data_IF_076411476955
#
_entry.id   IF_076411476955
#
_cell.length_a   1.000
_cell.length_b   1.000
_cell.length_c   1.000
_cell.angle_alpha   90.00
_cell.angle_beta   90.00
_cell.angle_gamma   90.00
#
_symmetry.space_group_name_H-M   'P 1'
#
loop_
_entity.id
_entity.type
_entity.pdbx_description
1 polymer ?
#
# COMPACT_ATOMS: atom_id res chain seq x y z
N UNK A 1 36.93 1.90 32.75
CA UNK A 1 35.17 2.15 31.96
C UNK A 1 35.61 2.63 30.58
N UNK A 2 35.88 1.76 30.02
CA UNK A 2 35.96 1.87 28.32
C UNK A 2 34.49 2.22 27.63
N UNK A 3 34.25 3.25 27.11
CA UNK A 3 33.23 4.14 25.87
C UNK A 3 33.54 3.03 25.19
N UNK A 4 32.78 2.29 24.89
CA UNK A 4 33.00 1.64 23.23
C UNK A 4 32.26 2.34 22.65
N UNK A 5 33.15 2.68 21.47
CA UNK A 5 32.43 3.39 20.29
C UNK A 5 31.74 2.61 19.36
N UNK A 6 30.43 3.07 20.00
CA UNK A 6 29.62 2.10 19.08
C UNK A 6 29.69 2.53 17.57
N UNK A 7 30.41 1.84 16.69
CA UNK A 7 30.56 2.27 15.65
C UNK A 7 28.79 2.53 14.67
N UNK A 8 28.81 3.59 14.74
CA UNK A 8 27.65 4.64 13.71
C UNK A 8 27.78 3.86 12.64
N UNK A 9 26.69 2.59 12.37
CA UNK A 9 26.93 1.91 11.17
C UNK A 9 26.41 2.51 10.03
N UNK A 10 27.42 3.27 9.66
CA UNK A 10 27.17 4.08 8.44
C UNK A 10 25.92 3.59 7.33
N UNK A 11 25.08 4.43 7.44
CA UNK A 11 23.61 4.04 6.75
C UNK A 11 24.08 3.72 5.49
N UNK A 12 23.98 2.66 4.78
CA UNK A 12 23.94 2.34 3.16
C UNK A 12 22.89 3.07 2.61
N UNK A 13 23.02 4.17 1.69
CA UNK A 13 22.19 5.17 1.15
C UNK A 13 21.34 4.50 0.23
N UNK A 14 19.71 4.38 0.01
CA UNK A 14 18.98 3.51 -0.85
C UNK A 14 19.71 4.19 -2.68
N UNK A 15 19.60 2.93 -3.11
CA UNK A 15 19.87 3.45 -4.84
C UNK A 15 18.77 4.54 -5.30
N UNK A 16 19.61 5.84 -5.70
CA UNK A 16 18.79 6.64 -6.08
C UNK A 16 17.09 6.36 -6.94
N UNK A 17 17.62 5.50 -8.05
CA UNK A 17 16.31 4.70 -8.93
C UNK A 17 15.37 3.72 -8.09
N UNK A 18 15.42 3.33 -6.61
CA UNK A 18 14.48 2.36 -5.55
C UNK A 18 13.91 3.31 -4.84
N UNK A 19 14.72 4.82 -4.46
CA UNK A 19 14.25 5.93 -3.78
C UNK A 19 13.14 6.56 -4.79
N UNK A 20 13.45 6.68 -6.10
CA UNK A 20 12.52 7.10 -7.04
C UNK A 20 11.30 6.49 -6.92
N UNK A 21 11.20 5.23 -7.33
CA UNK A 21 10.30 4.39 -7.58
C UNK A 21 9.55 4.49 -6.00
N UNK A 22 10.00 4.86 -4.92
CA UNK A 22 9.02 4.21 -3.92
C UNK A 22 8.61 5.80 -3.55
N UNK A 23 8.65 7.11 -3.85
CA UNK A 23 8.01 8.35 -3.88
C UNK A 23 7.02 8.25 -5.02
N UNK A 24 7.16 7.86 -6.12
CA UNK A 24 6.11 7.44 -7.02
C UNK A 24 5.03 6.46 -6.72
N UNK A 25 5.64 5.36 -5.65
CA UNK A 25 4.71 4.88 -4.97
C UNK A 25 3.94 5.32 -4.14
N UNK A 26 4.48 5.80 -3.40
CA UNK A 26 3.78 6.66 -2.25
C UNK A 26 2.60 7.75 -2.90
N UNK A 27 3.17 8.71 -4.26
CA UNK A 27 2.14 9.50 -4.68
C UNK A 27 0.95 8.74 -5.24
N UNK A 28 1.06 7.17 -5.87
CA UNK A 28 0.20 6.46 -6.52
C UNK A 28 -0.89 5.75 -5.46
N UNK A 29 -0.43 5.53 -4.08
CA UNK A 29 -1.40 5.30 -2.82
C UNK A 29 -1.84 6.83 -2.33
N UNK A 30 -1.10 7.91 -2.28
CA UNK A 30 -1.92 8.81 -1.49
C UNK A 30 -3.15 9.24 -2.58
N UNK A 31 -2.84 9.15 -3.99
CA UNK A 31 -3.82 9.47 -5.09
C UNK A 31 -4.68 8.32 -4.71
N UNK A 32 -4.46 7.35 -4.60
CA UNK A 32 -5.47 6.12 -4.30
C UNK A 32 -6.38 6.66 -3.13
N UNK A 33 -5.89 6.72 -2.21
CA UNK A 33 -6.51 7.55 -0.81
C UNK A 33 -7.68 8.62 -1.44
N UNK A 34 -6.96 9.74 -1.50
CA UNK A 34 -7.61 10.55 -2.02
C UNK A 34 -9.01 10.64 -3.04
N UNK A 35 -8.68 9.64 -3.84
CA UNK A 35 -10.35 9.15 -4.66
C UNK A 35 -11.04 8.45 -4.47
N UNK A 36 -10.86 8.14 -3.14
CA UNK A 36 -12.05 7.27 -2.32
C UNK A 36 -12.48 8.72 -1.10
N UNK A 37 -12.44 9.84 -1.48
CA UNK A 37 -12.91 10.63 -0.71
C UNK A 37 -14.50 10.96 -1.76
N UNK A 38 -15.39 10.91 -1.03
CA UNK A 38 -16.85 11.08 -1.72
C UNK A 38 -16.83 12.02 -2.85
N UNK A 39 -16.40 13.94 -2.47
CA UNK A 39 -15.87 14.92 -3.27
C UNK A 39 -15.54 14.88 -4.45
N UNK A 40 -14.50 13.67 -4.03
CA UNK A 40 -13.33 13.48 -5.07
C UNK A 40 -13.42 12.76 -6.13
N UNK A 41 -14.37 11.83 -5.39
CA UNK A 41 -14.45 10.47 -6.37
C UNK A 41 -15.94 11.06 -7.36
N UNK A 42 -16.39 11.97 -6.85
CA UNK A 42 -17.78 12.64 -7.84
C UNK A 42 -16.75 13.06 -8.82
N UNK A 43 -16.01 13.98 -8.94
CA UNK A 43 -15.44 14.45 -10.01
C UNK A 43 -14.07 13.60 -10.92
N UNK A 44 -13.74 12.06 -10.44
CA UNK A 44 -12.98 12.18 -11.35
C UNK A 44 -13.86 10.66 -12.20
N UNK A 45 -13.29 10.93 -13.40
CA UNK A 45 -13.22 9.70 -14.53
C UNK A 45 -13.74 8.66 -13.94
N UNK A 46 -14.86 7.63 -14.17
CA UNK A 46 -14.97 6.48 -13.44
C UNK A 46 -14.13 5.18 -13.77
N UNK A 47 -13.39 5.29 -14.77
CA UNK A 47 -12.07 4.63 -14.93
C UNK A 47 -10.87 5.28 -14.23
N UNK A 48 -10.47 6.10 -13.47
CA UNK A 48 -9.53 6.63 -12.84
C UNK A 48 -9.59 5.82 -11.60
N UNK A 49 -10.50 5.69 -10.76
CA UNK A 49 -10.26 5.50 -9.77
C UNK A 49 -10.00 3.68 -9.32
N UNK A 50 -10.94 2.70 -10.32
CA UNK A 50 -10.81 1.64 -11.02
C UNK A 50 -8.76 1.56 -11.48
N UNK A 51 -8.56 2.32 -12.50
CA UNK A 51 -7.47 2.21 -12.50
C UNK A 51 -6.31 2.63 -11.83
N UNK A 52 -6.48 3.53 -10.92
CA UNK A 52 -5.19 3.37 -9.50
C UNK A 52 -5.58 2.54 -8.69
N UNK A 53 -6.06 1.34 -8.47
CA UNK A 53 -6.54 -0.03 -7.79
C UNK A 53 -5.80 -1.19 -8.74
N UNK A 54 -5.71 -0.84 -9.60
CA UNK A 54 -5.23 -2.11 -10.99
C UNK A 54 -3.46 -1.47 -10.98
N UNK A 55 -2.90 -0.36 -11.20
CA UNK A 55 -1.63 -0.03 -11.42
C UNK A 55 -1.37 -0.03 -9.99
N UNK A 56 -2.13 0.17 -8.59
CA UNK A 56 -1.56 0.18 -7.47
C UNK A 56 -1.11 -1.70 -7.39
N UNK A 57 -2.03 -2.76 -7.39
CA UNK A 57 -1.22 -4.13 -7.24
C UNK A 57 -0.11 -4.48 -7.94
N UNK A 58 0.24 -4.11 -9.18
CA UNK A 58 1.31 -4.45 -9.71
C UNK A 58 2.65 -3.54 -9.04
N UNK A 59 2.43 -2.00 -8.57
CA UNK A 59 3.59 -1.69 -7.64
C UNK A 59 4.14 -1.96 -6.70
N UNK A 60 2.99 -2.42 -5.78
CA UNK A 60 3.03 -3.10 -4.17
C UNK A 60 4.02 -4.15 -4.70
N UNK A 61 3.48 -5.47 -5.25
CA UNK A 61 4.72 -6.38 -6.13
C UNK A 61 5.87 -5.93 -6.35
N UNK A 62 6.45 -5.39 -7.04
CA UNK A 62 7.24 -4.31 -7.14
C UNK A 62 8.01 -4.24 -6.42
N UNK A 63 7.16 -3.12 -5.24
CA UNK A 63 7.83 -3.14 -3.93
C UNK A 63 8.59 -4.10 -3.29
N UNK A 64 7.47 -4.81 -3.09
CA UNK A 64 8.35 -5.87 -2.45
C UNK A 64 9.43 -6.96 -2.80
N UNK A 65 9.39 -6.59 -4.42
CA UNK A 65 11.22 -7.37 -4.38
C UNK A 65 12.31 -6.47 -4.26
N UNK A 66 11.83 -5.12 -4.50
CA UNK A 66 12.97 -3.86 -4.39
C UNK A 66 13.14 -4.05 -3.03
N UNK A 67 12.51 -3.92 -1.54
CA UNK A 67 12.41 -3.97 -0.28
C UNK A 67 13.19 -5.84 -0.13
N UNK A 68 12.84 -6.57 -1.22
CA UNK A 68 13.86 -8.00 -0.96
C UNK A 68 14.96 -8.34 -0.94
N UNK A 69 15.40 -7.23 -2.45
CA UNK A 69 16.83 -6.86 -3.09
C UNK A 69 17.71 -5.99 -2.08
N UNK A 70 16.74 -4.43 -1.48
CA UNK A 70 17.59 -4.52 -0.40
C UNK A 70 18.31 -4.62 0.68
N UNK A 71 17.71 -5.75 0.94
CA UNK A 71 17.98 -6.56 2.37
C UNK A 71 17.90 -8.36 2.06
N UNK A 72 18.92 -8.88 1.18
CA UNK A 72 18.28 -10.26 1.08
C UNK A 72 18.32 -11.33 2.33
N UNK A 73 19.51 -10.54 2.74
CA UNK A 73 19.52 -11.52 4.30
C UNK A 73 18.72 -11.53 5.76
N UNK A 74 18.35 -10.42 6.02
CA UNK A 74 17.22 -10.11 6.71
C UNK A 74 16.26 -10.87 6.65
N UNK A 75 16.46 -11.99 7.74
CA UNK A 75 14.43 -12.56 7.48
C UNK A 75 14.48 -12.58 9.25
N UNK A 76 15.38 -11.83 10.43
CA UNK A 76 14.93 -12.20 11.42
C UNK A 76 14.87 -10.75 12.05
N UNK A 77 13.90 -9.96 11.99
CA UNK A 77 13.13 -8.72 12.84
C UNK A 77 12.11 -8.18 11.99
N UNK A 78 11.41 -7.39 13.19
CA UNK A 78 10.40 -6.33 12.46
C UNK A 78 10.99 -5.61 11.13
N UNK A 79 9.94 -6.06 10.37
CA UNK A 79 10.48 -4.90 9.11
C UNK A 79 10.55 -3.38 9.03
N UNK A 80 9.60 -3.11 10.20
CA UNK A 80 9.44 -1.58 10.24
C UNK A 80 10.35 -0.76 11.02
N UNK A 81 11.34 -1.20 11.90
CA UNK A 81 11.97 -1.29 12.51
C UNK A 81 14.10 -1.02 11.63
N UNK A 82 13.46 -2.04 10.41
CA UNK A 82 14.69 -2.14 9.45
C UNK A 82 14.03 -1.18 8.75
N UNK A 83 13.27 -1.38 7.74
CA UNK A 83 13.05 0.25 7.10
C UNK A 83 13.56 1.78 7.59
N UNK A 84 14.70 1.93 7.28
CA UNK A 84 15.28 3.35 7.47
C UNK A 84 15.19 4.83 6.89
N UNK A 85 14.56 4.03 5.22
CA UNK A 85 14.13 5.46 4.24
C UNK A 85 12.97 5.32 4.26
N UNK A 86 12.86 6.86 4.66
CA UNK A 86 11.44 7.59 5.16
C UNK A 86 10.64 7.46 3.56
N UNK A 87 10.98 7.01 2.67
CA UNK A 87 10.12 6.53 1.05
C UNK A 87 10.03 5.62 1.09
N UNK A 88 10.30 4.86 1.23
CA UNK A 88 10.11 3.42 1.40
C UNK A 88 9.11 2.82 2.86
N UNK A 89 9.36 3.72 3.68
CA UNK A 89 8.45 3.82 4.77
C UNK A 89 6.92 4.06 4.38
N UNK A 90 7.23 5.30 3.55
CA UNK A 90 5.68 6.22 3.18
C UNK A 90 5.08 5.40 2.09
N UNK A 91 5.96 5.11 0.96
CA UNK A 91 5.35 3.97 -0.34
C UNK A 91 4.56 2.82 0.66
N UNK A 92 5.12 1.96 1.39
CA UNK A 92 4.31 0.90 2.20
C UNK A 92 2.90 1.20 3.27
N UNK A 93 3.19 2.12 3.51
CA UNK A 93 2.44 2.63 4.84
C UNK A 93 1.08 3.30 3.45
N UNK A 94 1.33 4.21 3.10
CA UNK A 94 0.16 4.64 1.69
C UNK A 94 -0.53 3.68 1.29
N UNK A 95 0.85 2.49 0.71
CA UNK A 95 -0.18 1.41 -0.18
C UNK A 95 -1.19 0.92 0.41
N UNK A 96 -0.61 0.02 1.84
CA UNK A 96 -1.56 -0.63 2.64
C UNK A 96 -2.93 0.29 3.18
N UNK A 97 -2.66 2.03 3.64
CA UNK A 97 -4.35 2.26 3.55
C UNK A 97 -4.31 2.77 2.65
N UNK A 98 -4.11 2.89 1.10
CA UNK A 98 -4.98 2.97 0.09
C UNK A 98 -5.78 1.55 0.01
N UNK A 99 -5.07 0.10 0.42
CA UNK A 99 -6.08 -1.32 0.17
C UNK A 99 -6.80 -1.56 1.23
N UNK A 100 -6.70 -0.85 2.43
CA UNK A 100 -7.75 -0.92 3.61
C UNK A 100 -8.40 -0.33 3.03
N UNK A 101 -8.65 1.07 3.01
CA UNK A 101 -9.46 1.72 2.52
C UNK A 101 -10.61 1.37 0.97
N UNK A 102 -9.96 0.83 0.31
CA UNK A 102 -10.42 0.36 -1.24
C UNK A 102 -11.27 -0.95 -0.37
N UNK A 103 -10.84 -2.06 0.30
CA UNK A 103 -11.33 -3.45 0.85
C UNK A 103 -12.29 -3.08 1.50
N UNK A 104 -12.85 -1.59 2.52
CA UNK A 104 -13.38 -1.85 3.51
C UNK A 104 -14.42 -1.22 2.71
N UNK A 105 -14.67 -0.54 1.40
CA UNK A 105 -15.53 0.50 0.70
C UNK A 105 -15.75 -0.31 -0.66
N UNK A 106 -14.97 -1.52 -1.20
CA UNK A 106 -15.56 -2.37 -2.13
C UNK A 106 -16.51 -3.68 -1.50
N UNK A 107 -16.35 -4.37 -0.42
CA UNK A 107 -17.08 -4.90 0.39
C UNK A 107 -18.12 -4.56 0.65
N UNK A 108 -18.41 -3.52 1.53
CA UNK A 108 -19.26 -2.79 1.74
C UNK A 108 -19.21 -3.38 3.68
N UNK A 109 -18.56 -3.56 4.01
CA UNK A 109 -18.13 -4.12 5.41
C UNK A 109 -17.86 -2.99 6.13
N UNK A 110 -19.02 -2.66 6.33
CA UNK A 110 -19.83 -1.83 7.87
C UNK A 110 -18.85 -2.58 8.85
N UNK A 111 -17.41 -2.54 9.36
CA UNK A 111 -17.15 -2.56 10.97
C UNK A 111 -17.54 -1.67 11.86
N UNK A 112 -18.66 -1.45 11.79
CA UNK A 112 -19.35 -1.26 12.90
C UNK A 112 -19.25 0.24 13.05
N UNK A 113 -18.87 1.19 14.02
CA UNK A 113 -18.45 2.72 13.75
C UNK A 113 -17.13 3.17 13.06
N UNK A 114 -16.86 1.85 12.51
CA UNK A 114 -15.50 1.92 11.38
C UNK A 114 -15.83 2.41 9.73
N UNK A 115 -16.65 3.72 9.96
CA UNK A 115 -16.86 3.49 8.00
C UNK A 115 -16.27 5.13 7.66
N UNK A 116 -15.25 4.64 6.49
CA UNK A 116 -15.19 5.88 6.19
C UNK A 116 -15.47 7.13 5.53
N UNK A 117 -16.88 6.39 5.34
CA UNK A 117 -17.93 7.33 4.83
C UNK A 117 -18.30 8.38 5.67
N UNK A 118 -18.09 9.81 5.37
CA UNK A 118 -18.29 10.77 6.32
C UNK A 118 -20.08 11.11 6.10
N UNK A 119 -20.89 11.32 7.02
CA UNK A 119 -22.04 11.36 6.87
C UNK A 119 -22.90 12.39 6.36
N UNK A 120 -23.65 12.44 5.19
CA UNK A 120 -24.18 13.47 4.28
C UNK A 120 -24.55 14.35 5.11
N UNK A 121 -25.07 14.52 6.61
CA UNK A 121 -25.28 15.63 6.80
C UNK A 121 -24.29 16.58 7.76
N UNK A 122 -22.98 15.97 7.15
CA UNK A 122 -21.71 16.71 7.63
C UNK A 122 -21.33 17.95 6.48
N UNK A 123 -21.02 19.44 7.12
CA UNK A 123 -20.58 20.30 5.89
C UNK A 123 -19.34 19.90 5.43
N UNK A 124 -19.12 20.25 4.12
CA UNK A 124 -18.01 19.28 3.48
C UNK A 124 -16.36 20.15 4.40
N UNK A 125 -16.59 20.91 5.12
CA UNK A 125 -15.32 21.32 6.02
C UNK A 125 -15.36 19.74 7.15
N UNK A 126 -16.26 19.21 7.56
CA UNK A 126 -16.12 18.26 8.46
C UNK A 126 -16.29 16.98 7.95
N UNK A 127 -16.50 16.57 6.65
CA UNK A 127 -16.46 15.64 6.40
C UNK A 127 -15.06 15.41 5.11
N UNK A 128 -14.21 16.38 5.15
CA UNK A 128 -12.91 16.38 5.01
C UNK A 128 -12.10 15.64 6.14
N UNK A 129 -12.77 17.09 7.55
CA UNK A 129 -11.51 16.60 8.71
C UNK A 129 -12.13 14.85 9.13
N UNK A 130 -13.30 14.50 8.71
CA UNK A 130 -13.46 13.24 9.34
C UNK A 130 -12.75 12.16 8.52
N UNK A 131 -12.70 12.08 7.16
CA UNK A 131 -12.38 11.45 6.25
C UNK A 131 -10.67 11.41 6.22
N UNK A 132 -10.58 13.00 6.91
CA UNK A 132 -8.50 12.63 6.72
C UNK A 132 -8.55 12.02 7.92
N UNK A 133 -9.30 12.17 9.29
CA UNK A 133 -8.57 11.69 10.49
C UNK A 133 -8.85 10.13 10.29
N UNK A 134 -10.14 9.61 9.48
CA UNK A 134 -9.67 8.26 9.61
C UNK A 134 -8.95 7.47 8.75
N UNK A 135 -8.22 8.30 7.56
CA UNK A 135 -7.65 7.72 6.73
C UNK A 135 -5.75 7.85 7.65
N UNK A 136 -5.76 9.00 8.70
CA UNK A 136 -4.91 8.93 9.42
C UNK A 136 -4.89 8.21 10.52
N UNK A 137 -5.96 8.08 11.16
CA UNK A 137 -5.71 6.87 12.52
C UNK A 137 -5.88 5.37 11.78
N UNK A 138 -6.41 5.13 10.47
CA UNK A 138 -5.80 3.63 9.52
C UNK A 138 -4.19 3.89 9.41
N UNK A 139 -4.27 4.95 9.14
CA UNK A 139 -2.86 4.81 8.66
C UNK A 139 -1.55 3.90 9.61
N UNK A 140 -1.80 4.13 10.88
CA UNK A 140 -0.89 3.69 12.26
C UNK A 140 -1.15 2.59 12.19
N UNK A 141 -2.80 1.96 12.21
CA UNK A 141 -3.11 0.57 12.45
C UNK A 141 -2.36 -0.62 10.81
N UNK A 142 -2.62 0.14 9.63
CA UNK A 142 -2.09 0.25 8.00
C UNK A 142 -0.71 0.10 8.32
N UNK A 143 0.19 0.48 9.21
CA UNK A 143 1.31 0.62 9.16
C UNK A 143 1.93 -0.55 9.91
N UNK A 144 1.34 -0.83 11.18
CA UNK A 144 1.74 -2.24 12.12
C UNK A 144 1.48 -3.60 11.33
N UNK A 145 0.03 -3.22 10.65
CA UNK A 145 -0.35 -4.63 9.75
C UNK A 145 0.65 -5.06 8.48
N UNK A 146 0.74 -3.62 7.58
CA UNK A 146 1.45 -3.66 6.56
C UNK A 146 2.95 -4.35 6.85
N UNK A 147 3.43 -4.24 7.89
CA UNK A 147 4.81 -4.70 7.95
C UNK A 147 4.77 -6.43 8.96
N UNK A 148 4.00 -6.41 10.06
CA UNK A 148 4.05 -7.71 10.15
C UNK A 148 2.79 -8.94 9.16
N UNK A 149 2.66 -8.19 8.56
CA UNK A 149 2.15 -9.48 7.01
C UNK A 149 2.32 -9.21 5.52
N UNK A 150 2.02 -8.26 5.67
CA UNK A 150 1.74 -7.27 4.04
C UNK A 150 3.33 -7.39 3.42
N UNK A 151 4.23 -6.81 3.97
CA UNK A 151 5.79 -7.13 3.69
C UNK A 151 6.56 -8.45 3.60
N UNK A 152 6.49 -9.38 4.75
CA UNK A 152 6.82 -10.73 4.77
C UNK A 152 5.81 -11.47 3.58
N UNK A 153 4.91 -11.57 3.27
CA UNK A 153 4.14 -11.65 2.31
C UNK A 153 4.49 -11.48 0.93
N UNK A 154 4.95 -10.35 0.76
CA UNK A 154 5.38 -9.76 -0.37
C UNK A 154 7.00 -10.59 -0.78
N UNK A 155 7.85 -10.40 0.20
CA UNK A 155 9.20 -11.06 0.55
C UNK A 155 9.49 -12.46 -0.19
N UNK A 156 8.53 -13.38 0.69
CA UNK A 156 7.78 -14.36 0.16
C UNK A 156 7.59 -14.83 -1.05
N UNK A 157 6.79 -14.47 -1.43
CA UNK A 157 6.55 -14.32 -3.52
C UNK A 157 7.68 -13.58 -3.82
N UNK A 158 8.73 -12.68 -3.45
CA UNK A 158 9.57 -12.38 -4.35
C UNK A 158 11.00 -13.11 -4.70
N UNK A 159 10.70 -13.94 -3.14
CA UNK A 159 12.03 -14.91 -2.91
C UNK A 159 12.02 -15.65 -4.29
N UNK A 160 11.84 -16.80 -5.33
CA UNK A 160 11.89 -17.13 -6.29
C UNK A 160 12.56 -16.09 -7.74
N UNK A 161 12.20 -15.19 -7.86
CA UNK A 161 12.64 -14.41 -8.57
C UNK A 161 13.88 -12.98 -8.16
N UNK A 162 14.56 -13.15 -6.68
CA UNK A 162 15.80 -12.43 -6.08
C UNK A 162 16.55 -12.18 -7.07
N UNK A 163 17.25 -13.68 -7.70
CA UNK A 163 18.43 -13.48 -8.09
C UNK A 163 18.19 -13.21 -9.76
N UNK A 164 17.16 -13.04 -10.52
CA UNK A 164 16.99 -12.54 -11.96
C UNK A 164 17.58 -11.20 -12.09
N UNK A 165 17.66 -10.91 -13.19
CA UNK A 165 17.86 -9.45 -13.73
C UNK A 165 16.57 -8.76 -13.44
N UNK A 166 16.86 -7.36 -12.33
CA UNK A 166 15.79 -6.67 -11.81
C UNK A 166 14.67 -6.80 -12.73
N UNK A 167 14.97 -5.87 -14.22
CA UNK A 167 13.61 -5.71 -15.27
C UNK A 167 12.74 -7.08 -15.50
N UNK A 168 13.38 -8.34 -15.41
CA UNK A 168 12.69 -9.60 -15.31
C UNK A 168 11.88 -10.20 -14.03
N UNK A 169 12.62 -9.82 -12.98
CA UNK A 169 12.09 -9.64 -11.84
C UNK A 169 10.80 -9.24 -11.67
N UNK A 170 10.73 -8.05 -11.83
CA UNK A 170 9.84 -6.67 -11.86
C UNK A 170 8.75 -6.93 -12.77
N UNK A 171 9.05 -7.33 -13.70
CA UNK A 171 8.23 -7.85 -15.14
C UNK A 171 7.19 -9.14 -14.22
N UNK A 172 7.84 -9.99 -13.89
CA UNK A 172 6.82 -11.17 -13.56
C UNK A 172 6.24 -10.64 -12.17
N UNK A 173 6.47 -9.56 -11.26
CA UNK A 173 5.74 -9.60 -10.16
C UNK A 173 4.91 -8.65 -9.97
N UNK A 174 5.13 -7.73 -11.42
CA UNK A 174 4.21 -6.41 -11.61
C UNK A 174 3.02 -7.59 -12.36
N UNK A 175 3.22 -8.22 -13.48
CA UNK A 175 2.48 -9.33 -13.83
C UNK A 175 1.30 -10.49 -12.52
N UNK A 176 1.73 -10.93 -11.72
CA UNK A 176 1.09 -11.35 -10.20
C UNK A 176 0.60 -10.55 -9.87
N UNK A 177 0.82 -8.92 -9.73
CA UNK A 177 0.86 -8.03 -8.77
C UNK A 177 -0.60 -7.46 -9.79
N UNK A 178 -0.46 -7.69 -10.65
CA UNK A 178 -1.88 -7.35 -12.20
C UNK A 178 -2.85 -8.63 -11.95
N UNK A 179 -2.60 -9.66 -11.77
CA UNK A 179 -3.33 -10.73 -11.86
C UNK A 179 -4.00 -11.05 -10.19
N UNK A 180 -3.20 -10.40 -9.29
CA UNK A 180 -4.26 -10.24 -7.85
C UNK A 180 -4.60 -8.93 -8.09
N UNK A 181 -4.92 -8.01 -8.59
CA UNK A 181 -5.85 -6.62 -8.15
C UNK A 181 -7.05 -7.14 -9.26
N UNK A 182 -7.06 -8.00 -10.37
CA UNK A 182 -7.99 -7.88 -10.91
C UNK A 182 -8.64 -9.15 -10.45
N UNK A 183 -7.79 -9.73 -10.05
CA UNK A 183 -8.52 -11.38 -9.15
C UNK A 183 -9.51 -10.50 -7.77
N UNK A 184 -9.41 -9.68 -7.46
CA UNK A 184 -9.85 -9.32 -6.05
C UNK A 184 -11.27 -8.18 -6.89
N UNK A 185 -10.56 -7.34 -7.78
CA UNK A 185 -11.68 -6.79 -8.56
C UNK A 185 -13.04 -7.65 -8.69
N UNK A 186 -12.56 -9.01 -9.49
CA UNK A 186 -13.84 -9.25 -10.14
C UNK A 186 -14.18 -10.91 -8.92
N UNK A 187 -13.84 -10.51 -7.87
CA UNK A 187 -14.23 -10.81 -7.14
C UNK A 187 -15.78 -10.03 -5.98
N UNK A 188 -15.12 -8.80 -6.24
CA UNK A 188 -16.01 -7.71 -5.61
C UNK A 188 -17.17 -8.04 -6.50
N UNK A 189 -16.90 -7.79 -7.97
CA UNK A 189 -17.92 -7.58 -8.95
C UNK A 189 -18.92 -8.94 -8.62
N UNK A 190 -17.96 -10.22 -8.26
CA UNK A 190 -19.34 -11.38 -7.93
C UNK A 190 -20.34 -11.09 -7.21
N UNK A 191 -19.75 -10.56 -5.88
CA UNK A 191 -20.02 -10.49 -4.68
C UNK A 191 -21.42 -9.65 -4.69
N UNK A 192 -21.46 -8.34 -5.69
CA UNK A 192 -22.25 -7.34 -5.91
C UNK A 192 -22.92 -7.75 -6.61
N UNK A 193 -23.19 -8.80 -7.62
CA UNK A 193 -24.56 -9.45 -8.40
C UNK A 193 -24.77 -10.78 -7.75
N UNK A 194 -24.67 -10.96 -6.57
CA UNK A 194 -25.13 -12.49 -5.93
C UNK A 194 -26.06 -11.71 -4.50
N UNK A 195 -25.46 -9.98 -4.46
CA UNK A 195 -26.67 -9.32 -3.26
C UNK A 195 -27.72 -8.65 -4.25
N UNK A 196 -27.65 -8.55 -5.39
CA UNK A 196 -28.80 -8.38 -6.00
C UNK A 196 -28.31 -6.45 -6.18
N UNK A 197 -26.93 -6.17 -5.96
CA UNK A 197 -26.82 -4.30 -6.14
C UNK A 197 -26.35 -4.07 -7.67
N UNK A 198 -26.30 -5.10 -8.45
CA UNK A 198 -25.72 -5.24 -10.33
C UNK A 198 -26.80 -4.74 -11.24
#
# INVERSE_FOLDING_TARGET
MSHSTEAESAEEPTPPGTRAFFVFFALVGALGVASRFDVVLGRLPPLLAEGLLLVHGPLLFVAGLLERRLRPEEDDGPTWMAIRDRAVRAGFTLSFTTLTIATLQAFDIALGPIDPTPPESFPLAQRALWYAGFSFGMGFANYLAAVGTLVPALRAVARPVLHAPLAAGAGVMALLGAGVAFGLRWAAEQAAVQEGLG
#
